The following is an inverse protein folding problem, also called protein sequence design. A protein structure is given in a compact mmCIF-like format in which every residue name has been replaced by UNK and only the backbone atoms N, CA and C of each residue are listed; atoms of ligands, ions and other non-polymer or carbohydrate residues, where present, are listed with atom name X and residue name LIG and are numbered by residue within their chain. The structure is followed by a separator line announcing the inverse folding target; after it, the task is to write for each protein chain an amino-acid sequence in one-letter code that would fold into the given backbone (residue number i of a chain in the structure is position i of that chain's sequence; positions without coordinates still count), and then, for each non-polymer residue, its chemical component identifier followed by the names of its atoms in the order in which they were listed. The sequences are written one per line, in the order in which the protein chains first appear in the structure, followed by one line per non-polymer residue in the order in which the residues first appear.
data_IF_453677076891
#
_entry.id   IF_453677076891
#
_cell.length_a   1.000
_cell.length_b   1.000
_cell.length_c   1.000
_cell.angle_alpha   90.00
_cell.angle_beta   90.00
_cell.angle_gamma   90.00
#
_symmetry.space_group_name_H-M   'P 1'
#
loop_
_entity.id
_entity.type
_entity.pdbx_description
1 polymer ?
#
# COMPACT_ATOMS: atom_id res chain seq x y z
N UNK A 1 -56.01 -16.15 9.27
CA UNK A 1 -55.57 -17.03 8.84
C UNK A 1 -54.14 -17.65 9.42
N UNK A 2 -53.62 -16.82 9.45
CA UNK A 2 -51.73 -16.57 9.07
C UNK A 2 -51.31 -17.12 10.49
N UNK A 3 -51.86 -17.34 11.67
CA UNK A 3 -51.03 -17.76 12.90
C UNK A 3 -50.46 -19.54 13.14
N UNK A 4 -51.88 -19.90 12.63
CA UNK A 4 -51.38 -21.65 12.67
C UNK A 4 -50.10 -21.81 12.09
N UNK A 5 -49.80 -21.66 10.91
CA UNK A 5 -48.58 -21.81 10.43
C UNK A 5 -47.51 -21.96 10.99
N UNK A 6 -47.25 -20.84 11.52
CA UNK A 6 -45.92 -20.44 12.41
C UNK A 6 -45.39 -21.63 13.68
N UNK A 7 -46.70 -21.95 14.31
CA UNK A 7 -46.79 -22.82 15.53
C UNK A 7 -46.31 -24.47 15.19
N UNK A 8 -46.53 -25.02 14.13
CA UNK A 8 -46.18 -25.99 12.91
C UNK A 8 -44.64 -26.58 12.59
N UNK A 9 -44.54 -24.90 12.35
CA UNK A 9 -42.61 -25.15 12.04
C UNK A 9 -41.82 -25.05 13.25
N UNK A 10 -41.99 -24.37 14.17
CA UNK A 10 -41.38 -24.49 15.70
C UNK A 10 -41.59 -26.07 16.03
N UNK A 11 -42.38 -26.37 16.26
CA UNK A 11 -42.38 -27.55 16.82
C UNK A 11 -41.53 -28.48 15.39
N UNK A 12 -41.78 -29.04 14.55
CA UNK A 12 -40.85 -29.80 13.81
C UNK A 12 -39.18 -29.35 13.90
N UNK A 13 -38.77 -28.07 13.62
CA UNK A 13 -37.98 -27.47 14.22
C UNK A 13 -37.14 -27.65 15.33
N UNK A 14 -37.64 -27.96 16.46
CA UNK A 14 -37.35 -28.91 18.07
C UNK A 14 -37.48 -29.86 17.62
N UNK A 15 -38.02 -30.70 17.01
CA UNK A 15 -37.57 -32.37 16.87
C UNK A 15 -36.43 -32.62 16.06
N UNK A 16 -36.54 -31.95 15.14
CA UNK A 16 -35.15 -32.24 14.41
C UNK A 16 -34.06 -31.64 14.98
N UNK A 17 -34.30 -30.47 15.50
CA UNK A 17 -33.18 -30.62 17.02
C UNK A 17 -32.09 -31.67 17.77
N UNK A 18 -33.56 -31.79 18.40
CA UNK A 18 -33.07 -33.17 18.93
C UNK A 18 -32.63 -34.35 19.01
N UNK A 19 -32.81 -34.74 17.36
CA UNK A 19 -31.83 -35.70 16.83
C UNK A 19 -30.44 -35.68 16.71
N UNK A 20 -29.57 -36.58 17.09
CA UNK A 20 -28.59 -36.48 16.93
C UNK A 20 -27.91 -36.37 15.33
N UNK A 21 -28.50 -36.67 14.38
CA UNK A 21 -28.54 -36.43 13.08
C UNK A 21 -28.65 -34.87 12.76
N UNK A 22 -29.86 -34.38 13.41
CA UNK A 22 -30.47 -32.89 13.10
C UNK A 22 -29.36 -31.54 14.00
N UNK A 23 -28.50 -32.13 15.10
CA UNK A 23 -27.64 -31.55 15.59
C UNK A 23 -26.56 -31.17 14.42
N UNK A 24 -25.97 -32.70 13.71
CA UNK A 24 -24.79 -32.51 13.26
C UNK A 24 -25.11 -31.58 11.44
N UNK A 25 -26.49 -31.86 11.14
CA UNK A 25 -26.62 -30.93 9.91
C UNK A 25 -26.48 -29.56 10.13
N UNK A 26 -27.07 -29.38 11.24
CA UNK A 26 -27.27 -27.97 11.79
C UNK A 26 -25.91 -27.24 12.35
N UNK A 27 -25.17 -28.08 12.67
CA UNK A 27 -23.59 -27.72 13.01
C UNK A 27 -23.12 -27.27 11.65
N UNK A 28 -23.23 -28.20 10.90
CA UNK A 28 -23.02 -27.93 9.50
C UNK A 28 -22.60 -26.96 8.72
N UNK A 29 -24.25 -26.85 8.40
CA UNK A 29 -24.92 -25.44 8.10
C UNK A 29 -24.09 -24.09 8.49
N UNK A 30 -24.25 -23.84 10.15
CA UNK A 30 -23.59 -22.75 10.20
C UNK A 30 -21.77 -22.80 10.05
N UNK A 31 -21.54 -23.59 10.06
CA UNK A 31 -19.76 -23.69 9.78
C UNK A 31 -20.00 -23.29 8.19
N UNK A 32 -20.48 -23.77 7.48
CA UNK A 32 -21.23 -23.53 6.01
C UNK A 32 -21.30 -21.95 5.71
N UNK A 33 -22.16 -21.64 6.48
CA UNK A 33 -22.97 -20.38 6.46
C UNK A 33 -21.65 -19.33 7.31
N UNK A 34 -20.64 -19.41 7.87
CA UNK A 34 -20.05 -18.61 8.20
C UNK A 34 -18.63 -19.24 6.95
N UNK A 35 -18.48 -19.95 6.55
CA UNK A 35 -17.63 -19.95 4.89
C UNK A 35 -17.68 -19.28 4.02
N UNK A 36 -19.19 -19.11 3.66
CA UNK A 36 -19.87 -18.71 2.65
C UNK A 36 -19.93 -16.67 3.45
N UNK A 37 -19.77 -16.86 4.47
CA UNK A 37 -19.65 -15.34 4.65
C UNK A 37 -17.86 -14.62 4.73
N UNK A 38 -17.23 -15.42 4.99
CA UNK A 38 -15.84 -14.87 5.54
C UNK A 38 -15.41 -15.25 3.92
N UNK A 39 -15.48 -16.06 2.47
CA UNK A 39 -15.53 -16.06 1.63
C UNK A 39 -15.89 -14.71 0.70
N UNK A 40 -16.99 -14.17 0.92
CA UNK A 40 -17.90 -13.13 0.71
C UNK A 40 -17.25 -11.46 1.06
N UNK A 41 -16.94 -11.90 1.96
CA UNK A 41 -16.22 -10.65 2.84
C UNK A 41 -14.40 -10.76 2.37
N UNK A 42 -14.08 -11.54 2.19
CA UNK A 42 -12.75 -11.36 1.46
C UNK A 42 -12.89 -10.84 -0.29
N UNK A 43 -13.81 -11.40 -0.76
CA UNK A 43 -13.81 -10.95 -2.22
C UNK A 43 -14.08 -9.57 -2.25
N UNK A 44 -15.18 -9.20 -1.51
CA UNK A 44 -15.33 -7.38 -1.48
C UNK A 44 -14.07 -6.54 -0.74
N UNK A 45 -13.60 -7.06 0.44
CA UNK A 45 -12.23 -6.56 0.80
C UNK A 45 -11.01 -6.43 -0.74
N UNK A 46 -11.14 -7.35 -1.65
CA UNK A 46 -9.70 -7.50 -2.13
C UNK A 46 -10.11 -6.56 -4.04
N UNK A 47 -11.36 -6.36 -3.75
CA UNK A 47 -12.27 -5.66 -4.89
C UNK A 47 -12.14 -4.22 -5.12
N UNK A 48 -11.57 -3.65 -4.13
CA UNK A 48 -11.64 -1.79 -3.50
C UNK A 48 -10.13 -0.74 -3.21
N UNK A 49 -9.42 -1.58 -3.00
CA UNK A 49 -8.02 -0.97 -2.48
C UNK A 49 -7.07 -0.26 -3.28
N UNK A 50 -7.67 0.68 -4.03
CA UNK A 50 -7.47 1.65 -5.15
C UNK A 50 -6.71 2.82 -3.95
N UNK A 51 -5.19 3.23 -4.27
CA UNK A 51 -5.12 4.16 -3.11
C UNK A 51 -3.70 4.57 -3.84
N UNK A 52 -3.89 6.06 -4.14
CA UNK A 52 -3.27 7.25 -4.24
C UNK A 52 -2.61 7.82 -3.58
N UNK A 53 -1.27 7.89 -3.12
CA UNK A 53 -0.69 9.13 -2.26
C UNK A 53 0.18 9.29 -3.20
N UNK A 54 0.11 11.18 -2.50
CA UNK A 54 1.00 12.55 -3.27
C UNK A 54 1.59 13.14 -1.81
N UNK A 55 3.08 12.54 -1.94
CA UNK A 55 3.73 13.12 -0.57
C UNK A 55 4.87 14.10 -1.28
N UNK A 56 4.60 14.79 -0.17
CA UNK A 56 5.88 16.15 -0.40
C UNK A 56 6.88 16.09 0.87
N UNK A 57 8.28 16.45 0.38
CA UNK A 57 9.39 16.30 1.61
C UNK A 57 10.39 17.75 1.15
N UNK A 58 10.46 18.18 2.13
CA UNK A 58 11.78 19.42 2.20
C UNK A 58 13.10 18.70 2.10
N UNK A 59 13.93 18.55 0.97
CA UNK A 59 15.08 17.85 1.29
C UNK A 59 16.22 19.06 1.02
N UNK A 60 17.68 18.67 1.87
CA UNK A 60 18.62 19.72 2.31
C UNK A 60 19.48 19.08 1.77
N UNK A 61 20.29 19.10 0.59
CA UNK A 61 21.80 18.27 0.62
C UNK A 61 22.76 18.82 0.33
N UNK A 62 23.76 18.48 1.22
CA UNK A 62 24.54 19.02 1.87
C UNK A 62 25.77 19.02 1.20
N UNK A 63 26.46 19.69 0.57
CA UNK A 63 27.86 19.20 -0.36
C UNK A 63 28.91 18.90 0.51
N UNK A 64 29.29 18.04 0.70
CA UNK A 64 30.78 18.01 1.38
C UNK A 64 31.64 18.42 0.44
N UNK A 65 32.20 19.18 0.17
CA UNK A 65 33.35 19.72 -0.29
C UNK A 65 33.55 20.69 -1.21
N UNK A 66 34.12 21.46 -0.65
CA UNK A 66 34.62 23.24 -1.27
C UNK A 66 33.90 24.38 0.22
N UNK A 67 34.87 25.15 0.47
CA UNK A 67 34.62 25.95 1.47
C UNK A 67 33.58 26.41 1.78
N UNK A 68 32.17 26.59 1.26
CA UNK A 68 31.08 26.81 1.30
C UNK A 68 30.37 25.94 1.68
N UNK A 69 29.33 25.38 2.31
CA UNK A 69 28.62 24.75 2.58
C UNK A 69 27.30 25.23 2.03
N UNK A 70 27.15 26.08 0.92
CA UNK A 70 25.79 25.71 -0.03
C UNK A 70 24.99 24.77 0.31
N UNK A 71 24.08 24.92 0.99
CA UNK A 71 22.71 23.88 1.03
C UNK A 71 21.86 24.32 0.35
N UNK A 72 21.43 23.16 -0.87
CA UNK A 72 21.17 23.70 -1.97
C UNK A 72 19.22 22.47 -1.46
N UNK A 73 18.38 23.89 -1.60
CA UNK A 73 17.10 22.96 -1.23
C UNK A 73 16.15 23.03 -2.29
N UNK A 74 15.74 21.11 -2.65
CA UNK A 74 15.64 20.72 -2.96
C UNK A 74 14.06 20.11 -2.88
N UNK A 75 13.10 20.00 -3.67
CA UNK A 75 11.75 20.01 -3.32
C UNK A 75 12.07 17.58 -3.90
N UNK A 76 11.31 17.41 -3.18
CA UNK A 76 11.41 16.15 -3.11
C UNK A 76 9.87 15.22 -3.16
N UNK A 77 9.48 14.70 -4.40
CA UNK A 77 8.23 14.60 -4.12
C UNK A 77 7.87 12.80 -4.35
N UNK A 78 7.07 12.22 -4.00
CA UNK A 78 6.70 11.29 -4.29
C UNK A 78 5.36 10.60 -4.38
N UNK A 79 5.07 9.98 -5.11
CA UNK A 79 3.40 9.75 -5.64
C UNK A 79 3.80 8.03 -5.61
N UNK A 80 3.10 7.35 -4.82
CA UNK A 80 2.54 6.16 -4.57
C UNK A 80 0.88 5.28 -5.13
N UNK A 81 0.99 4.87 -5.97
CA UNK A 81 -0.29 4.40 -6.88
C UNK A 81 -0.43 2.55 -6.27
N UNK A 82 -1.29 2.34 -5.67
CA UNK A 82 -1.63 1.07 -5.41
C UNK A 82 -2.87 0.49 -5.81
N UNK A 83 -2.71 -0.26 -7.11
CA UNK A 83 -4.54 -0.54 -7.78
C UNK A 83 -4.07 -2.31 -7.52
N UNK A 84 -4.87 -2.60 -6.78
CA UNK A 84 -5.28 -4.04 -6.81
C UNK A 84 -3.75 -4.87 -6.36
N UNK A 85 -3.55 -4.89 -7.28
CA UNK A 85 -2.34 -6.13 -7.29
C UNK A 85 -1.12 -5.52 -8.01
N UNK A 86 -1.16 -4.18 -8.29
CA UNK A 86 -0.16 -3.23 -9.01
C UNK A 86 0.25 -2.13 -8.06
N UNK A 87 1.62 -2.19 -8.20
CA UNK A 87 2.30 -0.87 -7.44
C UNK A 87 3.11 -0.21 -8.87
N UNK A 88 2.83 1.37 -8.25
CA UNK A 88 3.53 1.90 -8.78
C UNK A 88 4.18 3.32 -8.01
N UNK A 89 5.51 3.81 -8.00
CA UNK A 89 6.06 4.51 -6.97
C UNK A 89 6.96 5.56 -8.33
N UNK A 90 6.77 6.56 -7.67
CA UNK A 90 7.59 7.88 -8.85
C UNK A 90 7.99 8.55 -7.87
N UNK A 91 9.42 8.43 -7.76
CA UNK A 91 9.92 9.60 -7.03
C UNK A 91 10.59 10.54 -7.85
N UNK A 92 10.46 11.75 -7.77
CA UNK A 92 10.32 13.45 -8.37
C UNK A 92 11.40 14.11 -7.32
N UNK A 93 12.36 14.76 -8.07
CA UNK A 93 13.32 15.88 -7.33
C UNK A 93 13.46 16.90 -8.44
N UNK A 94 13.27 18.32 -7.74
CA UNK A 94 13.11 19.56 -8.44
C UNK A 94 14.25 20.59 -7.70
N UNK A 95 15.10 20.83 -7.99
CA UNK A 95 16.47 21.25 -8.33
C UNK A 95 16.29 22.68 -9.03
N UNK A 96 16.52 23.70 -8.38
CA UNK A 96 16.55 25.15 -9.15
C UNK A 96 18.01 25.14 -9.88
N UNK A 97 19.11 24.31 -9.54
CA UNK A 97 20.29 24.42 -10.19
C UNK A 97 20.41 23.14 -11.37
N UNK A 98 20.04 21.73 -10.80
CA UNK A 98 19.83 20.71 -11.67
C UNK A 98 18.79 19.96 -12.53
N UNK A 99 17.43 21.11 -12.30
CA UNK A 99 16.51 20.50 -12.71
C UNK A 99 15.77 19.82 -12.32
N UNK A 100 15.23 19.06 -13.15
CA UNK A 100 13.98 17.81 -12.29
C UNK A 100 14.50 16.49 -12.63
N UNK A 101 14.53 15.54 -11.64
CA UNK A 101 14.72 14.21 -12.03
C UNK A 101 13.66 13.23 -11.55
N UNK A 102 13.33 12.37 -12.49
CA UNK A 102 12.34 11.58 -11.62
C UNK A 102 12.60 10.09 -12.06
N UNK A 103 12.01 9.41 -11.11
CA UNK A 103 12.85 7.98 -11.56
C UNK A 103 11.16 7.03 -10.87
N UNK A 104 10.66 6.14 -11.49
CA UNK A 104 9.82 5.25 -11.70
C UNK A 104 10.16 4.09 -11.51
N UNK A 105 9.23 3.18 -10.90
CA UNK A 105 9.48 1.69 -10.04
C UNK A 105 7.82 1.06 -10.27
N UNK A 106 7.90 0.28 -11.21
CA UNK A 106 6.75 -0.51 -11.42
C UNK A 106 6.80 -2.00 -10.82
N UNK A 107 6.01 -2.59 -10.24
CA UNK A 107 5.67 -3.96 -9.64
C UNK A 107 4.88 -4.11 -9.41
N UNK A 108 4.18 -5.25 -8.51
CA UNK A 108 3.39 -5.73 -7.65
C UNK A 108 2.88 -5.66 -6.37
N UNK A 109 2.10 -6.03 -5.45
CA UNK A 109 1.55 -5.80 -4.34
C UNK A 109 1.89 -7.44 -3.86
N UNK A 110 2.95 -7.86 -3.05
CA UNK A 110 3.04 -9.12 -3.08
C UNK A 110 1.94 -10.02 -1.76
N UNK A 111 1.59 -8.72 -0.70
CA UNK A 111 1.33 -8.87 0.10
C UNK A 111 1.08 -7.99 0.86
N UNK A 112 -0.52 -7.96 1.89
CA UNK A 112 -0.34 -6.64 2.93
C UNK A 112 -1.14 -7.52 4.13
N UNK A 113 0.25 -7.10 5.28
CA UNK A 113 -0.14 -7.61 6.39
C UNK A 113 -1.03 -6.43 7.65
N UNK A 114 -2.17 -6.82 7.34
CA UNK A 114 -3.63 -6.16 7.70
C UNK A 114 -3.38 -5.87 9.42
N UNK A 115 -2.48 -6.62 9.75
CA UNK A 115 -2.42 -6.49 11.39
C UNK A 115 -1.25 -5.15 11.67
N UNK A 116 -0.40 -4.30 10.96
CA UNK A 116 0.25 -3.72 11.07
C UNK A 116 0.04 -2.53 9.77
N UNK A 117 -1.08 -2.89 8.91
CA UNK A 117 -1.34 -1.89 7.42
C UNK A 117 0.09 -1.72 7.16
N UNK A 118 0.77 -2.75 6.54
CA UNK A 118 1.72 -2.98 6.20
C UNK A 118 1.91 -3.42 4.77
N UNK A 119 2.68 -3.17 3.51
CA UNK A 119 1.99 -3.68 2.36
C UNK A 119 3.75 -3.70 1.90
N UNK A 120 3.34 -5.15 1.29
CA UNK A 120 4.78 -5.37 1.10
C UNK A 120 4.87 -5.69 -0.92
N UNK A 121 5.40 -5.01 -1.19
CA UNK A 121 5.72 -4.55 -2.38
C UNK A 121 7.34 -4.74 -3.52
N UNK A 122 7.17 -5.95 -4.57
CA UNK A 122 8.01 -5.93 -5.25
C UNK A 122 8.09 -5.47 -6.50
N UNK A 123 9.45 -4.19 -6.82
CA UNK A 123 8.85 -3.19 -7.30
C UNK A 123 10.49 -3.45 -8.26
N UNK A 124 10.72 -3.19 -9.60
CA UNK A 124 11.40 -3.02 -10.63
C UNK A 124 11.66 -1.59 -11.08
N UNK A 125 12.85 -0.70 -11.02
CA UNK A 125 13.09 0.35 -11.44
C UNK A 125 13.07 0.24 -12.91
N UNK A 126 12.11 1.53 -13.52
CA UNK A 126 12.37 1.77 -15.11
C UNK A 126 13.55 2.18 -15.47
N UNK A 127 13.81 1.96 -16.88
CA UNK A 127 14.72 2.48 -17.20
C UNK A 127 14.81 3.99 -17.14
N UNK A 128 16.30 4.50 -16.50
CA UNK A 128 16.05 6.24 -16.45
C UNK A 128 17.62 6.63 -16.20
N UNK A 129 17.56 7.45 -17.29
CA UNK A 129 18.84 7.95 -17.84
C UNK A 129 19.22 8.91 -16.56
N UNK A 130 20.33 8.71 -16.16
CA UNK A 130 20.78 9.43 -14.81
C UNK A 130 21.83 10.15 -15.40
N UNK A 131 21.71 11.76 -14.85
CA UNK A 131 22.71 12.42 -15.48
C UNK A 131 24.03 12.47 -14.75
N UNK A 132 25.47 12.74 -14.59
CA UNK A 132 26.36 12.21 -14.29
C UNK A 132 26.36 12.96 -12.58
N UNK A 133 25.84 14.17 -12.47
CA UNK A 133 25.19 15.13 -11.10
C UNK A 133 23.78 14.70 -10.88
N UNK A 134 23.47 13.58 -10.78
CA UNK A 134 21.86 12.61 -10.24
C UNK A 134 22.11 13.18 -8.83
N UNK A 135 21.11 13.43 -7.88
CA UNK A 135 20.89 13.09 -7.01
C UNK A 135 19.94 12.29 -6.35
N UNK A 136 18.55 12.33 -6.87
CA UNK A 136 17.61 11.21 -6.79
C UNK A 136 18.66 9.95 -7.30
N UNK A 137 19.80 9.57 -7.51
CA UNK A 137 20.20 7.94 -7.86
C UNK A 137 21.39 7.99 -6.20
N UNK A 138 22.00 8.24 -6.00
CA UNK A 138 22.37 8.22 -4.56
C UNK A 138 21.15 8.43 -3.57
N UNK A 139 20.00 9.05 -3.38
CA UNK A 139 19.07 8.62 -2.77
C UNK A 139 18.17 7.89 -2.88
N UNK A 140 18.19 7.12 -3.80
CA UNK A 140 17.39 5.58 -3.91
C UNK A 140 18.47 4.55 -3.68
N UNK A 141 19.56 4.67 -3.63
CA UNK A 141 20.48 3.64 -3.64
C UNK A 141 20.22 3.34 -1.60
N UNK A 142 20.27 4.81 -0.88
CA UNK A 142 19.97 5.18 0.47
C UNK A 142 18.49 4.40 0.81
N UNK A 143 17.44 5.00 0.25
CA UNK A 143 16.01 4.61 0.63
C UNK A 143 15.82 2.94 0.20
N UNK A 144 16.73 2.37 -1.04
CA UNK A 144 16.52 0.69 -0.84
C UNK A 144 17.60 0.18 -0.63
N UNK A 145 18.23 0.50 0.76
CA UNK A 145 19.03 -0.13 1.10
C UNK A 145 20.24 -0.84 0.41
N UNK A 146 20.51 -0.30 -1.30
CA UNK A 146 21.19 -0.95 -1.80
C UNK A 146 22.60 -0.55 -1.80
N UNK A 147 23.49 -1.01 -2.05
CA UNK A 147 25.24 -0.26 -1.99
C UNK A 147 25.13 0.61 -3.46
N UNK A 148 25.93 1.73 -3.19
CA UNK A 148 26.34 2.64 -4.25
C UNK A 148 27.14 1.96 -5.64
N UNK A 149 27.44 0.98 -4.99
CA UNK A 149 28.45 0.21 -6.34
C UNK A 149 27.34 -0.71 -7.32
N UNK A 150 26.25 -1.26 -6.71
CA UNK A 150 25.38 -1.72 -7.26
C UNK A 150 24.48 -1.12 -8.13
N UNK A 151 23.94 -1.91 -9.11
CA UNK A 151 23.40 -1.50 -10.01
C UNK A 151 21.68 -1.47 -9.83
N UNK A 152 20.89 -0.56 -9.90
CA UNK A 152 19.66 -0.41 -9.42
C UNK A 152 18.97 -0.37 -10.38
N UNK A 153 19.41 -0.50 -12.00
CA UNK A 153 17.77 -0.39 -12.71
C UNK A 153 17.72 -2.08 -12.98
N UNK A 154 16.47 -1.91 -13.18
CA UNK A 154 16.09 -3.89 -13.61
C UNK A 154 16.21 -5.21 -12.06
N UNK A 155 16.84 -4.76 -11.33
CA UNK A 155 16.83 -5.17 -10.20
C UNK A 155 15.09 -5.18 -9.22
N UNK A 156 14.93 -6.18 -9.21
CA UNK A 156 13.51 -6.63 -8.04
C UNK A 156 14.06 -5.65 -6.70
N UNK A 157 13.28 -5.02 -6.17
CA UNK A 157 13.44 -4.15 -4.61
C UNK A 157 12.37 -4.52 -4.10
N UNK A 158 12.85 -5.36 -3.07
CA UNK A 158 11.61 -5.50 -2.02
C UNK A 158 11.26 -4.46 -1.00
N UNK A 159 10.31 -3.61 -1.46
CA UNK A 159 9.93 -2.17 -0.15
C UNK A 159 8.80 -2.97 0.62
N UNK A 160 8.75 -1.82 1.61
CA UNK A 160 7.79 -2.39 2.80
C UNK A 160 7.45 -1.45 3.02
N UNK A 161 5.95 -0.80 2.59
CA UNK A 161 4.95 0.74 2.98
C UNK A 161 4.21 0.23 4.30
N UNK A 162 4.73 1.04 5.64
CA UNK A 162 3.79 0.99 6.30
C UNK A 162 2.98 2.13 6.57
N UNK A 163 1.58 2.11 6.52
CA UNK A 163 0.55 3.43 7.05
C UNK A 163 0.45 3.21 8.73
N UNK A 164 1.02 4.62 8.63
CA UNK A 164 1.18 4.77 10.16
C UNK A 164 0.20 5.52 11.16
N UNK A 165 -0.56 6.22 10.05
CA UNK A 165 -1.49 7.11 10.29
C UNK A 165 -2.04 7.71 9.68
N UNK A 166 -3.48 7.14 9.70
CA UNK A 166 -4.80 7.67 8.38
C UNK A 166 -5.76 8.72 9.01
N UNK A 167 -5.78 9.69 8.42
CA UNK A 167 -7.36 11.09 9.01
C UNK A 167 -8.35 10.19 8.56
N UNK A 168 -9.55 10.17 9.71
CA UNK A 168 -10.50 9.83 9.86
C UNK A 168 -11.41 10.14 8.53
N UNK A 169 -11.12 11.67 7.94
CA UNK A 169 -11.47 11.84 6.57
C UNK A 169 -11.03 11.70 5.12
N UNK A 170 -10.09 10.42 5.25
CA UNK A 170 -9.57 9.85 4.00
C UNK A 170 -8.35 10.76 3.86
N UNK A 171 -8.01 11.82 4.33
CA UNK A 171 -7.89 12.89 3.14
C UNK A 171 -6.23 13.23 3.26
N UNK A 172 -5.36 12.73 4.29
CA UNK A 172 -4.15 12.68 4.60
C UNK A 172 -3.88 11.29 5.49
N UNK A 173 -2.57 10.84 4.93
CA UNK A 173 -1.77 9.59 5.46
C UNK A 173 -0.67 10.16 6.02
N UNK A 174 0.06 9.12 6.62
CA UNK A 174 1.47 9.34 6.79
C UNK A 174 2.03 7.86 6.74
N UNK A 175 2.83 7.80 5.70
CA UNK A 175 3.81 6.59 5.43
C UNK A 175 5.11 6.40 6.20
N UNK A 176 5.23 5.05 6.44
CA UNK A 176 6.73 4.88 6.88
C UNK A 176 7.22 3.82 5.47
N UNK A 177 8.52 4.37 4.80
CA UNK A 177 9.20 3.12 4.22
C UNK A 177 10.27 2.34 4.93
N UNK A 178 10.49 1.08 4.40
CA UNK A 178 11.11 0.47 5.11
C UNK A 178 12.05 -0.45 4.17
N UNK A 179 13.76 -0.33 4.46
CA UNK A 179 14.24 -0.27 4.92
C UNK A 179 14.69 0.97 5.84
N UNK A 180 14.56 2.01 5.09
CA UNK A 180 14.80 3.36 5.23
C UNK A 180 14.67 4.44 6.45
N UNK A 181 13.55 3.87 7.05
CA UNK A 181 12.45 4.53 7.82
C UNK A 181 12.63 5.67 7.56
N UNK A 182 11.96 6.27 6.52
CA UNK A 182 12.15 7.41 6.15
C UNK A 182 10.45 7.67 6.49
N UNK A 183 9.41 8.21 6.58
CA UNK A 183 8.27 8.94 6.93
C UNK A 183 8.09 10.09 6.35
N UNK A 184 6.80 9.93 5.57
CA UNK A 184 6.20 10.71 4.48
C UNK A 184 4.49 11.12 4.92
N UNK A 185 4.47 12.58 4.66
CA UNK A 185 3.20 13.14 5.08
C UNK A 185 2.37 13.25 3.86
N UNK A 186 2.18 12.32 3.40
CA UNK A 186 0.83 12.09 2.11
C UNK A 186 -0.32 13.01 2.39
N UNK A 187 -1.09 13.15 1.22
CA UNK A 187 -2.28 13.42 0.74
C UNK A 187 -2.43 12.06 0.01
N UNK A 188 -3.93 11.75 -0.04
CA UNK A 188 -4.59 10.80 -0.63
C UNK A 188 -5.57 11.53 -1.70
N UNK A 189 -5.31 10.71 -2.89
CA UNK A 189 -6.40 11.60 -3.45
C UNK A 189 -7.18 11.01 -4.17
N UNK A 190 -8.38 11.16 -4.34
CA UNK A 190 -9.44 10.39 -4.88
C UNK A 190 -9.60 9.70 -6.03
N UNK A 191 -10.03 8.51 -6.57
CA UNK A 191 -9.85 8.17 -8.28
C UNK A 191 -10.59 9.06 -8.77
N UNK A 192 -11.20 9.70 -8.60
CA UNK A 192 -12.34 10.55 -9.25
C UNK A 192 -11.89 11.52 -9.81
N UNK A 193 -10.72 12.29 -9.36
CA UNK A 193 -9.92 13.60 -9.71
C UNK A 193 -8.61 13.27 -10.55
N UNK A 194 -8.39 12.27 -11.09
CA UNK A 194 -7.57 11.84 -12.65
C UNK A 194 -8.09 12.22 -13.80
N UNK A 195 -8.83 13.48 -14.25
CA UNK A 195 -9.18 14.12 -15.75
C UNK A 195 -7.56 14.54 -15.81
#
# INVERSE_FOLDING_TARGET
MARSSNRLARIKMRRLLQSKRGKLVFVLSFVLMIFLITSVVNRIANTHTVWHFDCYADSYFSHQGESSLKVDKSNLWLSLDIDHHQAKLIYKIESSVHGTEIAQLVGKVDHVDMGSFTYHLGLTLQPTLWQTSSRLKPYLHNEFGIMASQKIEGVSIAQQVQVIDLDNALTSATLKFLPSNNVWSCQLRSPDTAH
#
